data_IF_040059850116
#
_entry.id   IF_040059850116
#
_cell.length_a   1.000
_cell.length_b   1.000
_cell.length_c   1.000
_cell.angle_alpha   90.00
_cell.angle_beta   90.00
_cell.angle_gamma   90.00
#
_symmetry.space_group_name_H-M   'P 1'
#
loop_
_entity.id
_entity.type
_entity.pdbx_description
1 polymer ?
#
# COMPACT_ATOMS: atom_id res chain seq x y z
N UNK A 1 42.18 -50.84 -35.36
CA UNK A 1 41.28 -49.69 -35.72
C UNK A 1 40.03 -50.80 -35.53
N UNK A 2 39.04 -50.50 -35.38
CA UNK A 2 38.64 -49.24 -34.85
C UNK A 2 37.67 -49.18 -33.50
N UNK A 3 37.86 -47.86 -32.48
CA UNK A 3 37.22 -48.16 -31.05
C UNK A 3 35.89 -47.00 -31.05
N UNK A 4 34.88 -47.51 -31.12
CA UNK A 4 33.51 -46.60 -31.31
C UNK A 4 33.17 -45.72 -29.89
N UNK A 5 33.69 -44.69 -29.65
CA UNK A 5 33.58 -44.02 -28.24
C UNK A 5 31.39 -43.47 -28.54
N UNK A 6 31.16 -44.10 -27.65
CA UNK A 6 29.35 -43.41 -27.47
C UNK A 6 29.74 -42.60 -26.32
N UNK A 7 29.28 -41.24 -27.21
CA UNK A 7 29.01 -40.06 -26.71
C UNK A 7 27.46 -39.81 -26.05
N UNK A 8 27.56 -40.02 -24.35
CA UNK A 8 26.48 -40.02 -23.96
C UNK A 8 26.45 -38.92 -23.63
N UNK A 9 25.81 -38.06 -24.50
CA UNK A 9 25.42 -36.26 -24.33
C UNK A 9 24.08 -36.39 -23.08
N UNK A 10 24.32 -36.43 -22.03
CA UNK A 10 23.77 -35.70 -20.65
C UNK A 10 23.00 -34.79 -21.03
N UNK A 11 21.35 -35.49 -21.00
CA UNK A 11 20.24 -34.28 -21.24
C UNK A 11 20.47 -33.27 -19.57
N UNK A 12 20.89 -32.23 -20.15
CA UNK A 12 21.27 -30.90 -18.91
C UNK A 12 19.46 -30.27 -18.85
N UNK A 13 18.67 -30.96 -18.38
CA UNK A 13 17.09 -30.39 -17.96
C UNK A 13 17.77 -28.48 -17.30
N UNK A 14 17.66 -27.81 -17.87
CA UNK A 14 17.68 -26.31 -17.64
C UNK A 14 16.14 -26.33 -16.60
N UNK A 15 16.64 -26.03 -15.59
CA UNK A 15 15.51 -25.70 -14.40
C UNK A 15 15.40 -24.76 -14.78
N UNK A 16 14.50 -23.94 -15.78
CA UNK A 16 13.70 -22.39 -15.91
C UNK A 16 13.08 -21.97 -14.58
N UNK A 17 13.81 -21.51 -13.77
CA UNK A 17 13.62 -20.68 -12.41
C UNK A 17 12.07 -19.55 -13.22
N UNK A 18 11.21 -19.69 -12.46
CA UNK A 18 9.40 -19.00 -12.59
C UNK A 18 10.25 -17.07 -12.78
N UNK A 19 10.26 -16.99 -13.40
CA UNK A 19 10.40 -15.38 -13.69
C UNK A 19 9.23 -14.57 -12.52
N UNK A 20 9.82 -14.51 -11.89
CA UNK A 20 9.54 -13.64 -10.47
C UNK A 20 8.56 -12.27 -11.21
N UNK A 21 7.30 -12.59 -11.59
CA UNK A 21 6.79 -11.17 -11.59
C UNK A 21 6.13 -10.07 -10.82
N UNK A 22 5.56 -11.26 -9.93
CA UNK A 22 4.78 -10.39 -8.79
C UNK A 22 5.80 -9.79 -7.40
N UNK A 23 5.38 -9.23 -7.31
CA UNK A 23 5.66 -8.53 -5.58
C UNK A 23 5.24 -9.48 -4.68
N UNK A 24 6.17 -10.15 -3.95
CA UNK A 24 5.98 -11.33 -2.98
C UNK A 24 6.65 -10.83 -1.58
N UNK A 25 5.46 -11.52 -0.34
CA UNK A 25 6.56 -11.08 0.44
C UNK A 25 8.10 -12.02 0.89
N UNK A 26 9.14 -11.59 1.65
CA UNK A 26 10.06 -12.72 2.08
C UNK A 26 9.87 -13.96 3.16
N UNK A 27 8.94 -13.57 3.75
CA UNK A 27 7.91 -14.11 4.36
C UNK A 27 6.62 -14.36 4.18
N UNK A 28 5.65 -15.38 4.25
CA UNK A 28 4.44 -15.12 4.16
C UNK A 28 3.55 -15.63 5.21
N UNK A 29 4.03 -16.06 6.65
CA UNK A 29 3.75 -15.86 7.86
C UNK A 29 4.41 -15.04 8.74
N UNK A 30 3.57 -14.27 10.04
CA UNK A 30 3.73 -13.82 11.43
C UNK A 30 2.94 -14.06 12.53
N UNK A 31 3.48 -14.14 13.42
CA UNK A 31 2.70 -14.44 14.96
C UNK A 31 1.86 -13.68 15.43
N UNK A 32 0.68 -13.85 15.81
CA UNK A 32 -0.37 -13.06 16.05
C UNK A 32 0.37 -12.17 17.25
N UNK A 33 -0.30 -11.34 17.60
CA UNK A 33 0.25 -10.28 18.49
C UNK A 33 1.85 -9.76 18.98
N UNK A 34 2.60 -10.26 18.08
CA UNK A 34 4.05 -9.79 17.92
C UNK A 34 4.82 -9.22 17.02
N UNK A 35 5.63 -8.11 17.75
CA UNK A 35 6.01 -7.22 16.18
C UNK A 35 7.31 -8.53 15.16
N UNK A 36 6.98 -8.23 14.21
CA UNK A 36 7.40 -9.14 13.06
C UNK A 36 8.08 -7.96 11.74
N UNK A 37 9.61 -8.45 11.26
CA UNK A 37 9.59 -8.28 10.15
C UNK A 37 9.20 -8.41 8.73
N UNK A 38 8.74 -8.38 8.06
CA UNK A 38 8.30 -8.32 6.85
C UNK A 38 9.04 -7.46 5.62
N UNK A 39 9.04 -7.88 4.51
CA UNK A 39 9.76 -7.40 2.90
C UNK A 39 9.00 -7.37 1.98
N UNK A 40 8.48 -6.64 1.43
CA UNK A 40 8.05 -6.60 0.07
C UNK A 40 9.05 -6.72 -1.29
N UNK A 41 9.26 -7.67 -1.76
CA UNK A 41 10.59 -8.25 -2.99
C UNK A 41 9.43 -7.52 -4.08
N UNK A 42 10.23 -6.79 -4.98
CA UNK A 42 9.94 -6.76 -5.99
C UNK A 42 11.05 -7.25 -7.13
N UNK A 43 11.04 -7.80 -7.63
CA UNK A 43 11.63 -8.68 -8.81
C UNK A 43 12.10 -7.93 -10.01
N UNK A 44 11.44 -6.97 -10.60
CA UNK A 44 11.28 -6.20 -11.73
C UNK A 44 10.47 -5.21 -12.01
N UNK A 45 10.30 -3.95 -12.63
CA UNK A 45 10.08 -3.27 -13.14
C UNK A 45 8.56 -3.35 -13.96
N UNK A 46 7.51 -2.61 -14.35
CA UNK A 46 6.34 -2.53 -14.93
C UNK A 46 6.84 -2.53 -16.51
N UNK A 47 6.67 -3.56 -17.20
CA UNK A 47 6.49 -3.57 -18.38
C UNK A 47 8.17 -3.40 -19.34
N UNK A 48 9.26 -3.69 -18.03
CA UNK A 48 10.22 -3.26 -19.02
C UNK A 48 11.16 -2.12 -18.23
N UNK A 49 10.25 -0.91 -17.80
CA UNK A 49 10.59 -0.07 -17.03
C UNK A 49 10.81 0.51 -15.67
N UNK A 50 11.52 1.17 -15.61
CA UNK A 50 12.13 1.47 -13.84
C UNK A 50 11.03 1.14 -12.72
N UNK A 51 11.27 0.83 -12.00
CA UNK A 51 10.32 1.37 -10.83
C UNK A 51 10.79 2.70 -9.50
N UNK A 52 9.73 3.31 -9.82
CA UNK A 52 10.01 4.73 -9.42
C UNK A 52 9.16 5.03 -7.57
N UNK A 53 7.68 3.85 -7.76
CA UNK A 53 7.15 4.02 -6.44
C UNK A 53 6.68 2.50 -6.27
N UNK A 54 6.62 2.00 -5.00
CA UNK A 54 5.73 1.24 -4.34
C UNK A 54 4.79 1.80 -3.00
N UNK A 55 3.51 1.77 -3.24
CA UNK A 55 2.47 2.25 -2.06
C UNK A 55 1.66 0.58 -1.94
N UNK A 56 1.65 0.75 -0.69
CA UNK A 56 1.01 -0.90 0.24
C UNK A 56 0.16 0.04 0.50
N UNK A 57 -1.51 -0.88 0.71
CA UNK A 57 -2.64 -0.83 1.53
C UNK A 57 -2.26 -1.85 2.48
N UNK A 58 -2.43 -1.26 3.96
CA UNK A 58 -2.14 -1.97 4.98
C UNK A 58 -3.83 -2.65 5.81
N UNK A 59 -4.05 -3.60 5.81
CA UNK A 59 -5.08 -3.89 6.25
C UNK A 59 -5.69 -3.75 7.44
N UNK A 60 -6.86 -3.76 8.09
CA UNK A 60 -7.44 -3.13 9.00
C UNK A 60 -6.66 -3.64 10.53
N UNK A 61 -6.21 -5.36 10.55
CA UNK A 61 -5.83 -5.97 11.22
C UNK A 61 -4.59 -5.85 11.47
N UNK A 62 -3.77 -5.10 11.05
CA UNK A 62 -1.93 -4.79 10.74
C UNK A 62 -2.22 -3.80 11.78
N UNK A 63 -2.53 -3.95 13.48
CA UNK A 63 -2.49 -2.99 14.23
C UNK A 63 -1.07 -1.65 14.44
N UNK A 64 0.03 -2.13 13.97
CA UNK A 64 1.21 -1.35 13.71
C UNK A 64 1.85 -1.82 12.12
N UNK A 65 2.31 -0.83 11.46
CA UNK A 65 3.40 -1.04 10.44
C UNK A 65 4.05 0.32 10.63
N UNK A 66 5.41 -0.13 10.16
CA UNK A 66 6.44 0.93 10.35
C UNK A 66 7.58 0.25 9.40
N UNK A 67 7.78 1.25 8.23
CA UNK A 67 8.31 1.17 7.04
C UNK A 67 9.78 1.27 7.61
N UNK A 68 10.84 0.34 7.44
CA UNK A 68 12.60 0.65 7.42
C UNK A 68 12.65 2.06 6.53
N UNK A 69 13.51 2.47 6.97
CA UNK A 69 14.64 3.71 6.07
C UNK A 69 14.89 2.71 4.66
N UNK A 70 14.64 3.16 3.59
CA UNK A 70 15.64 2.45 2.60
C UNK A 70 16.17 3.87 1.76
N UNK A 71 17.65 3.07 1.93
CA UNK A 71 18.38 4.57 0.98
C UNK A 71 17.90 4.79 0.02
N UNK A 72 17.86 6.42 -0.94
CA UNK A 72 17.50 7.05 -1.87
C UNK A 72 15.90 7.20 -2.30
N UNK A 73 14.99 6.48 -1.15
CA UNK A 73 13.43 6.46 -1.52
C UNK A 73 13.10 7.49 -0.26
N UNK A 74 11.82 7.95 -0.29
CA UNK A 74 11.51 9.24 0.39
C UNK A 74 10.03 8.10 0.96
N UNK A 75 9.99 8.26 2.20
CA UNK A 75 8.45 7.55 3.12
C UNK A 75 7.57 8.53 3.04
N UNK A 76 6.29 7.89 2.93
CA UNK A 76 5.43 8.58 2.46
C UNK A 76 4.06 7.68 3.61
N UNK A 77 3.76 8.48 4.77
CA UNK A 77 3.09 7.22 5.60
C UNK A 77 1.60 8.02 5.16
N UNK A 78 0.40 7.21 5.24
CA UNK A 78 -0.82 8.11 4.80
C UNK A 78 -2.35 7.65 5.26
N UNK A 79 -3.01 8.02 5.18
CA UNK A 79 -4.94 7.62 5.38
C UNK A 79 -4.73 6.21 4.14
N UNK A 80 -6.17 6.01 3.94
CA UNK A 80 -6.48 4.61 3.48
C UNK A 80 -6.78 5.64 1.93
N UNK A 81 -6.41 5.36 0.60
CA UNK A 81 -5.92 5.96 -0.71
C UNK A 81 -7.43 5.81 -0.98
N UNK A 82 -8.24 4.51 -1.11
CA UNK A 82 -9.81 4.18 -0.98
C UNK A 82 -10.57 5.27 -0.22
N UNK A 83 -10.08 5.75 1.01
CA UNK A 83 -11.08 6.18 2.18
C UNK A 83 -11.46 7.81 1.80
N UNK A 84 -10.42 8.18 0.68
CA UNK A 84 -10.04 9.53 -0.10
C UNK A 84 -11.64 9.66 -0.91
N UNK A 85 -12.51 10.74 -0.37
CA UNK A 85 -13.10 11.14 -1.34
C UNK A 85 -12.47 11.53 -2.59
N UNK A 86 -13.06 10.60 -3.95
CA UNK A 86 -12.02 11.37 -5.03
C UNK A 86 -12.77 12.62 -5.27
N UNK A 87 -11.90 13.74 -5.10
CA UNK A 87 -12.46 15.07 -5.67
C UNK A 87 -11.69 14.62 -7.63
N UNK A 88 -12.79 13.95 -7.92
CA UNK A 88 -13.03 14.38 -9.24
C UNK A 88 -12.29 15.43 -9.78
N UNK A 89 -11.32 15.77 -10.94
CA UNK A 89 -10.74 17.20 -11.65
C UNK A 89 -12.06 18.10 -11.98
N UNK A 90 -12.44 18.64 -11.79
CA UNK A 90 -13.70 19.94 -12.16
C UNK A 90 -12.85 20.86 -13.09
N UNK A 91 -13.23 19.78 -13.98
CA UNK A 91 -12.81 20.20 -15.18
C UNK A 91 -13.46 19.83 -16.68
N UNK A 92 -14.84 20.11 -16.71
CA UNK A 92 -15.34 20.27 -17.84
C UNK A 92 -16.52 21.41 -18.13
N UNK A 93 -15.98 22.37 -18.85
CA UNK A 93 -16.74 23.74 -19.40
C UNK A 93 -17.77 23.04 -20.46
N UNK A 94 -19.23 22.89 -20.20
CA UNK A 94 -19.66 23.20 -21.58
C UNK A 94 -20.76 24.47 -21.97
N UNK A 95 -21.40 24.90 -23.01
CA UNK A 95 -21.42 26.26 -23.34
C UNK A 95 -23.18 26.26 -23.41
N UNK A 96 -23.01 27.96 -22.24
CA UNK A 96 -24.38 28.90 -23.07
C UNK A 96 -25.95 28.30 -23.82
N UNK A 97 -26.62 28.98 -22.59
CA UNK A 97 -27.71 29.22 -23.05
C UNK A 97 -28.87 30.56 -22.94
N UNK A 98 -29.00 31.68 -23.47
CA UNK A 98 -29.80 32.58 -23.14
C UNK A 98 -31.20 32.52 -22.23
N UNK A 99 -31.90 32.84 -21.62
CA UNK A 99 -32.25 34.55 -21.58
C UNK A 99 -33.56 35.32 -20.35
N UNK A 100 -33.25 36.09 -20.09
CA UNK A 100 -33.95 36.87 -19.00
C UNK A 100 -35.81 36.94 -18.88
N UNK A 101 -36.40 38.62 -18.03
CA UNK A 101 -36.15 39.35 -17.49
C UNK A 101 -36.87 38.98 -16.19
N UNK A 102 -36.35 40.08 -14.91
CA UNK A 102 -37.20 41.01 -14.43
C UNK A 102 -36.97 40.31 -13.01
N UNK A 103 -37.20 40.92 -11.64
CA UNK A 103 -36.61 42.37 -11.14
C UNK A 103 -37.98 43.25 -10.13
N UNK A 104 -37.21 43.47 -8.87
CA UNK A 104 -37.73 44.08 -7.86
C UNK A 104 -37.06 44.02 -6.28
N UNK A 105 -36.95 44.97 -5.48
CA UNK A 105 -36.13 45.20 -4.41
C UNK A 105 -36.69 45.08 -3.28
N UNK A 106 -35.59 44.77 -1.86
CA UNK A 106 -35.98 45.36 -0.87
C UNK A 106 -34.95 44.84 0.10
N UNK A 107 -34.57 46.02 0.83
CA UNK A 107 -33.25 46.56 2.11
C UNK A 107 -33.27 45.35 2.74
N UNK A 108 -32.11 45.87 3.39
CA UNK A 108 -31.16 45.69 4.75
C UNK A 108 -32.33 45.84 6.08
N UNK A 109 -31.14 44.50 6.88
CA UNK A 109 -31.36 44.70 8.40
C UNK A 109 -30.30 44.00 8.85
N UNK A 110 -29.58 44.55 9.17
CA UNK A 110 -28.06 43.61 10.50
C UNK A 110 -28.46 44.13 11.89
N UNK A 111 -28.63 42.30 11.86
CA UNK A 111 -28.96 42.00 13.30
C UNK A 111 -27.52 41.43 14.37
N UNK A 112 -27.20 41.88 15.74
CA UNK A 112 -26.38 41.55 16.12
C UNK A 112 -25.66 40.25 16.63
N UNK A 113 -24.37 40.29 16.68
CA UNK A 113 -23.58 39.69 17.42
C UNK A 113 -23.54 39.32 19.24
N UNK A 114 -23.70 38.13 19.25
CA UNK A 114 -23.51 37.42 20.51
C UNK A 114 -23.08 35.81 20.73
N UNK A 115 -22.32 35.52 21.23
CA UNK A 115 -21.58 35.65 22.22
C UNK A 115 -21.72 34.47 22.73
N UNK A 116 -20.63 33.31 23.05
CA UNK A 116 -20.35 32.40 24.35
C UNK A 116 -19.08 32.12 24.62
N UNK A 117 -19.05 32.15 25.91
CA UNK A 117 -18.28 32.64 26.73
C UNK A 117 -16.72 31.64 27.03
N UNK A 118 -15.87 31.60 27.45
CA UNK A 118 -14.93 31.29 27.66
C UNK A 118 -14.77 31.37 29.82
N UNK A 119 -14.93 29.76 29.83
CA UNK A 119 -14.16 30.03 31.58
C UNK A 119 -13.99 28.01 31.46
N UNK A 120 -13.72 26.98 32.21
CA UNK A 120 -12.18 27.25 33.04
C UNK A 120 -11.65 26.17 33.87
N UNK A 121 -10.90 25.81 34.01
CA UNK A 121 -10.72 24.51 34.51
C UNK A 121 -9.36 23.77 34.74
N UNK A 122 -8.57 24.25 35.59
CA UNK A 122 -7.08 23.65 36.30
C UNK A 122 -6.72 22.94 36.15
N UNK A 123 -5.09 22.28 35.96
CA UNK A 123 -4.50 20.86 35.20
C UNK A 123 -4.34 19.82 36.66
N UNK A 124 -4.45 19.01 37.05
CA UNK A 124 -4.32 18.49 37.94
C UNK A 124 -3.49 16.87 37.16
N UNK A 125 -2.25 16.82 37.96
CA UNK A 125 -1.79 15.64 37.02
C UNK A 125 -2.13 13.79 38.30
N UNK A 126 -1.62 12.98 37.37
CA UNK A 126 -1.78 11.07 37.71
C UNK A 126 -3.10 10.71 37.02
N UNK A 127 -1.96 9.98 35.72
CA UNK A 127 -2.49 8.60 34.95
C UNK A 127 -1.77 8.27 33.86
N UNK A 128 -1.71 7.07 33.99
CA UNK A 128 -0.88 6.24 32.75
C UNK A 128 -1.93 5.89 32.21
N UNK A 129 -2.76 6.82 31.51
CA UNK A 129 -3.87 6.30 31.19
C UNK A 129 -3.47 5.69 29.72
N UNK A 130 -4.44 4.41 29.34
CA UNK A 130 -4.12 3.86 28.28
C UNK A 130 -4.79 4.76 26.95
N UNK A 131 -4.04 5.31 26.34
CA UNK A 131 -4.24 5.30 25.13
C UNK A 131 -4.78 4.59 24.05
N UNK A 132 -6.12 4.34 23.86
CA UNK A 132 -6.62 3.62 22.75
C UNK A 132 -6.08 3.47 21.62
N UNK A 133 -5.17 2.56 21.26
CA UNK A 133 -4.61 2.76 20.22
C UNK A 133 -4.67 2.77 18.62
N UNK A 134 -4.15 4.38 18.27
CA UNK A 134 -4.59 5.22 17.29
C UNK A 134 -4.43 4.07 16.13
N UNK A 135 -5.05 4.38 15.19
CA UNK A 135 -5.36 3.84 14.42
C UNK A 135 -4.68 3.09 13.05
N UNK A 136 -3.60 2.31 13.28
CA UNK A 136 -2.12 2.47 12.11
C UNK A 136 -2.84 3.09 10.86
N UNK A 137 -1.48 3.37 10.83
CA UNK A 137 -1.27 3.89 8.69
C UNK A 137 -2.15 2.71 8.29
N UNK A 138 -2.52 3.05 6.87
CA UNK A 138 -3.60 2.27 5.87
C UNK A 138 -2.74 2.23 4.42
N UNK A 139 -2.12 3.77 4.54
CA UNK A 139 -1.21 3.41 3.30
C UNK A 139 0.51 3.90 3.76
N UNK A 140 1.64 2.65 3.15
CA UNK A 140 2.55 3.27 2.80
C UNK A 140 3.16 2.93 1.85
N UNK A 141 4.30 4.50 1.67
CA UNK A 141 4.80 4.58 0.17
C UNK A 141 5.90 4.78 0.38
N UNK A 142 7.01 3.87 -0.50
CA UNK A 142 8.59 4.20 -0.67
C UNK A 142 8.12 5.31 -2.38
N UNK A 143 9.03 6.39 -2.33
CA UNK A 143 8.56 6.93 -3.08
C UNK A 143 10.25 8.32 -3.59
N UNK A 144 9.83 8.02 -5.09
CA UNK A 144 11.20 9.36 -5.79
C UNK A 144 12.51 8.50 -5.02
N UNK A 145 12.59 7.89 -5.31
CA UNK A 145 14.04 6.33 -5.47
C UNK A 145 13.92 5.55 -7.12
N UNK A 146 14.58 5.18 -7.42
CA UNK A 146 14.45 4.01 -8.46
C UNK A 146 15.08 2.81 -8.26
N UNK A 147 14.16 1.23 -8.94
CA UNK A 147 14.50 0.39 -8.87
C UNK A 147 14.46 0.03 -10.67
N UNK A 148 15.67 0.06 -11.12
CA UNK A 148 15.80 -0.62 -12.48
C UNK A 148 15.41 -1.89 -12.52
N UNK A 149 14.72 -2.24 -13.93
CA UNK A 149 13.94 -3.29 -14.26
C UNK A 149 15.06 -4.90 -14.08
N UNK A 150 15.91 -4.57 -14.37
CA UNK A 150 16.84 -5.83 -14.17
C UNK A 150 17.27 -6.26 -12.77
N UNK A 151 16.95 -5.88 -12.14
CA UNK A 151 17.22 -5.58 -10.72
C UNK A 151 15.97 -5.88 -9.36
N UNK A 152 16.16 -6.69 -8.54
CA UNK A 152 14.89 -6.75 -6.98
C UNK A 152 15.42 -5.88 -6.35
N UNK A 153 14.81 -5.71 -5.27
CA UNK A 153 15.01 -4.81 -3.88
C UNK A 153 13.63 -5.06 -3.08
N UNK A 154 13.96 -5.26 -1.38
CA UNK A 154 13.15 -5.08 -0.34
C UNK A 154 12.83 -3.87 0.23
N UNK A 155 11.32 -3.92 0.41
CA UNK A 155 10.53 -2.82 1.28
C UNK A 155 10.12 -3.36 2.52
N UNK A 156 11.11 -3.01 3.35
CA UNK A 156 10.85 -3.89 4.79
C UNK A 156 10.02 -3.01 5.50
N UNK A 157 9.16 -3.89 6.28
CA UNK A 157 8.05 -3.36 7.03
C UNK A 157 8.35 -4.14 8.77
N UNK A 158 8.76 -3.19 9.92
CA UNK A 158 8.19 -3.80 11.27
C UNK A 158 6.62 -3.97 11.40
N UNK A 159 6.23 -5.28 11.39
CA UNK A 159 4.47 -4.95 11.36
C UNK A 159 4.13 -5.53 13.09
N UNK A 160 3.02 -5.59 13.50
CA UNK A 160 2.18 -5.97 14.32
C UNK A 160 0.80 -6.23 14.02
N UNK A 161 -0.01 -7.40 13.87
CA UNK A 161 -1.14 -8.05 13.78
C UNK A 161 -2.17 -8.23 14.98
N UNK A 162 -3.19 -8.26 15.39
CA UNK A 162 -4.24 -8.07 16.18
C UNK A 162 -5.53 -9.34 15.59
N UNK A 163 -5.20 -9.62 14.29
CA UNK A 163 -5.69 -10.76 13.53
C UNK A 163 -5.84 -12.20 14.37
N UNK A 164 -6.73 -12.70 14.53
CA UNK A 164 -6.44 -14.13 14.92
C UNK A 164 -5.25 -14.82 14.21
N UNK A 165 -5.25 -16.03 14.70
CA UNK A 165 -3.91 -17.43 13.91
C UNK A 165 -5.17 -18.08 13.26
N UNK A 166 -4.43 -18.27 11.99
CA UNK A 166 -5.37 -18.92 10.45
C UNK A 166 -5.84 -17.81 9.60
N UNK A 167 -5.83 -16.38 10.15
CA UNK A 167 -6.11 -15.52 9.14
C UNK A 167 -5.15 -15.16 8.07
N UNK A 168 -5.70 -14.63 7.12
CA UNK A 168 -5.15 -14.67 5.58
C UNK A 168 -5.17 -13.08 5.38
N UNK A 169 -4.30 -12.09 5.62
CA UNK A 169 -4.29 -10.97 5.56
C UNK A 169 -3.73 -10.55 4.13
N UNK A 170 -4.24 -9.89 2.91
CA UNK A 170 -3.73 -9.19 1.46
C UNK A 170 -2.95 -8.25 1.73
N UNK A 171 -1.76 -8.25 1.39
CA UNK A 171 -1.03 -5.94 1.39
C UNK A 171 -1.34 -5.97 -0.09
N UNK A 172 -2.45 -5.49 -0.93
CA UNK A 172 -2.37 -4.84 -1.75
C UNK A 172 -1.38 -3.56 -2.25
N UNK A 173 -0.82 -4.13 -3.58
CA UNK A 173 0.65 -3.45 -3.68
C UNK A 173 0.33 -2.54 -5.16
N UNK A 174 0.52 -1.25 -5.03
CA UNK A 174 0.59 -0.37 -6.57
C UNK A 174 1.99 -0.23 -6.61
N UNK A 175 2.65 -0.74 -8.12
CA UNK A 175 4.03 -0.34 -8.11
C UNK A 175 3.84 0.76 -9.87
N UNK A 176 4.13 1.72 -9.36
CA UNK A 176 4.65 2.99 -10.27
C UNK A 176 6.37 2.83 -10.81
N UNK A 177 6.09 2.97 -12.22
CA UNK A 177 6.81 2.69 -13.05
C UNK A 177 7.15 4.09 -13.89
N UNK A 178 8.67 3.89 -14.49
CA UNK A 178 8.77 5.24 -15.41
C UNK A 178 7.57 5.23 -16.84
N UNK A 179 7.90 6.26 -17.25
CA UNK A 179 7.09 6.57 -18.42
C UNK A 179 5.21 6.02 -17.92
N UNK A 180 5.20 6.56 -16.71
CA UNK A 180 3.61 6.63 -16.03
C UNK A 180 3.20 5.24 -16.09
N UNK A 181 3.75 3.84 -16.48
CA UNK A 181 3.48 2.66 -16.34
C UNK A 181 3.11 2.30 -14.73
N UNK A 182 2.36 1.06 -14.70
CA UNK A 182 1.19 0.78 -13.10
C UNK A 182 1.42 -0.66 -13.55
N UNK A 183 1.68 -1.17 -12.40
CA UNK A 183 1.42 -2.71 -12.09
C UNK A 183 0.78 -2.42 -10.59
N UNK A 184 -0.95 -3.36 -10.73
CA UNK A 184 -1.69 -3.70 -9.63
C UNK A 184 -1.64 -5.28 -9.19
N UNK A 185 -0.87 -5.42 -8.06
CA UNK A 185 -0.72 -6.71 -7.23
C UNK A 185 -1.60 -6.14 -6.65
N UNK A 186 -3.05 -6.50 -6.33
CA UNK A 186 -4.17 -5.81 -5.78
C UNK A 186 -5.38 -7.17 -5.53
N UNK A 187 -5.18 -8.19 -6.46
CA UNK A 187 -6.37 -9.07 -6.51
C UNK A 187 -6.62 -9.76 -5.32
N UNK A 188 -7.21 -10.16 -4.69
CA UNK A 188 -7.10 -11.22 -4.11
C UNK A 188 -7.40 -12.32 -4.07
N UNK A 189 -6.87 -13.37 -4.29
CA UNK A 189 -7.29 -14.55 -4.77
C UNK A 189 -7.96 -15.56 -3.25
N UNK A 190 -9.03 -16.29 -4.49
CA UNK A 190 -10.20 -17.61 -3.92
C UNK A 190 -8.94 -18.50 -2.77
N UNK A 191 -8.68 -19.64 -1.97
CA UNK A 191 -8.45 -20.39 -1.85
C UNK A 191 -8.36 -21.47 -3.28
N UNK A 192 -6.81 -21.89 -3.40
CA UNK A 192 -6.47 -22.79 -4.34
C UNK A 192 -7.15 -21.93 -5.90
N UNK A 193 -7.18 -20.47 -5.97
CA UNK A 193 -7.26 -19.71 -7.95
C UNK A 193 -5.66 -19.12 -7.88
N UNK A 194 -5.63 -18.82 -8.95
CA UNK A 194 -4.39 -18.01 -9.31
C UNK A 194 -4.87 -17.02 -10.20
N UNK A 195 -4.61 -15.61 -9.41
CA UNK A 195 -5.23 -14.41 -10.14
C UNK A 195 -3.89 -13.80 -11.01
N UNK A 196 -4.05 -12.96 -11.64
CA UNK A 196 -2.89 -12.20 -12.46
C UNK A 196 -1.95 -11.57 -11.98
N UNK A 197 -2.62 -10.57 -10.65
CA UNK A 197 -2.08 -9.80 -10.15
C UNK A 197 -2.06 -10.04 -8.81
N UNK A 198 -2.03 -11.46 -8.13
CA UNK A 198 -2.21 -11.13 -6.77
C UNK A 198 -1.65 -10.23 -6.02
N UNK A 199 -2.64 -10.01 -5.05
CA UNK A 199 -1.43 -9.16 -3.82
C UNK A 199 -0.98 -9.99 -3.01
N UNK A 200 0.43 -9.95 -2.23
CA UNK A 200 1.03 -10.63 -1.19
C UNK A 200 0.01 -10.70 -0.10
N UNK A 201 0.27 -12.17 0.17
CA UNK A 201 -0.76 -12.38 1.06
C UNK A 201 0.32 -13.10 2.34
N UNK A 202 -0.33 -12.36 3.65
CA UNK A 202 0.31 -12.67 4.83
C UNK A 202 -1.02 -13.65 5.89
N UNK A 203 -0.07 -14.66 5.96
CA UNK A 203 -0.96 -15.88 6.83
C UNK A 203 -0.57 -15.42 8.63
N UNK A 204 -1.64 -15.22 9.43
CA UNK A 204 -1.37 -15.29 11.26
C UNK A 204 -1.47 -16.46 11.47
N UNK A 205 0.09 -16.76 12.41
CA UNK A 205 0.26 -17.84 13.36
C UNK A 205 -0.13 -17.86 14.21
N UNK A 206 -0.08 -18.44 15.44
CA UNK A 206 -0.14 -18.74 16.34
C UNK A 206 1.04 -18.30 16.90
N UNK A 207 1.44 -17.20 18.26
CA UNK A 207 2.18 -16.24 18.91
C UNK A 207 2.70 -17.12 20.01
N UNK A 208 4.18 -17.05 19.97
CA UNK A 208 4.74 -18.03 21.18
C UNK A 208 4.70 -17.03 22.25
#
# INVERSE_FOLDING_TARGET
>A
MNTRILAAFGLLAALSAPAGAHVVLDRAEVPAGTYARIALRVGHGCGGAATTALRVTLPPELASARPMPHPGWTIVIGPDPASGTAAAPSGSTAPGGSTAPGGHAAHAGHGTHAGHSVAGGQAAAGGHGGHAAAAGPREIAWTGGRLDDAHFDEFALLVRTTAEPGTVLALPVVQECEGGKVARWTERPSPGERTKEPAPLLRVVAGR
#
